data_IF_517684395502
#
_entry.id   IF_517684395502
#
_cell.length_a   1.000
_cell.length_b   1.000
_cell.length_c   1.000
_cell.angle_alpha   90.00
_cell.angle_beta   90.00
_cell.angle_gamma   90.00
#
_symmetry.space_group_name_H-M   'P 1'
#
loop_
_entity.id
_entity.type
_entity.pdbx_description
1 polymer ?
#
# COMPACT_ATOMS: atom_id res chain seq x y z
N UNK A 1 11.43 23.35 30.53
CA UNK A 1 11.19 22.70 29.78
C UNK A 1 9.86 21.86 29.36
N UNK A 2 8.65 22.59 28.94
CA UNK A 2 7.61 22.61 28.58
C UNK A 2 7.28 20.79 27.52
N UNK A 3 7.07 19.84 28.44
CA UNK A 3 6.66 19.02 27.54
C UNK A 3 5.24 18.88 26.42
N UNK A 4 5.97 19.45 25.18
CA UNK A 4 5.00 19.17 24.19
C UNK A 4 4.16 18.39 23.77
N UNK A 5 3.36 17.95 24.48
CA UNK A 5 2.36 16.46 24.04
C UNK A 5 1.12 17.68 23.22
N UNK A 6 1.04 16.82 22.09
CA UNK A 6 -0.51 17.45 21.31
C UNK A 6 -1.83 16.29 22.08
N UNK A 7 -2.18 17.20 22.68
CA UNK A 7 -3.24 16.61 23.28
C UNK A 7 -4.81 16.25 22.33
N UNK A 8 -5.44 14.98 22.22
CA UNK A 8 -6.45 14.27 20.98
C UNK A 8 -7.73 14.34 21.89
N UNK A 9 -8.84 14.61 21.44
CA UNK A 9 -9.87 14.46 21.40
C UNK A 9 -11.07 14.46 20.20
N UNK A 10 -11.93 13.13 20.98
CA UNK A 10 -13.21 13.15 19.88
C UNK A 10 -14.08 12.62 20.61
N UNK A 11 -15.46 12.39 19.99
CA UNK A 11 -16.61 12.19 20.58
C UNK A 11 -17.63 11.81 19.71
N UNK A 12 -18.00 10.90 19.60
CA UNK A 12 -18.88 9.82 18.76
C UNK A 12 -20.49 10.04 19.69
N UNK A 13 -21.23 10.55 18.62
CA UNK A 13 -22.96 11.40 19.21
C UNK A 13 -23.83 10.27 18.02
N UNK A 14 -25.05 9.94 18.60
CA UNK A 14 -26.15 9.31 17.87
C UNK A 14 -26.71 10.17 17.00
N UNK A 15 -26.98 10.84 16.00
CA UNK A 15 -27.27 11.31 15.26
C UNK A 15 -27.60 11.79 13.83
N UNK A 16 -28.17 12.06 12.64
CA UNK A 16 -28.49 12.37 11.69
C UNK A 16 -27.96 13.89 11.30
N UNK A 17 -26.78 14.43 10.97
CA UNK A 17 -26.76 15.63 10.61
C UNK A 17 -27.06 17.43 11.42
N UNK A 18 -27.28 17.04 12.60
CA UNK A 18 -27.56 18.09 13.87
C UNK A 18 -26.31 18.31 14.49
N UNK A 19 -24.88 19.20 14.10
CA UNK A 19 -24.04 19.23 15.31
C UNK A 19 -24.36 20.46 15.78
N UNK A 20 -25.46 20.91 16.46
CA UNK A 20 -26.09 21.07 17.67
C UNK A 20 -26.14 20.42 18.61
N UNK A 21 -25.50 20.66 19.49
CA UNK A 21 -25.00 19.75 20.98
C UNK A 21 -26.40 19.33 21.60
N UNK A 22 -26.40 17.58 21.20
CA UNK A 22 -27.14 17.27 21.40
C UNK A 22 -27.23 17.02 23.19
N UNK A 23 -28.33 16.79 23.74
CA UNK A 23 -28.51 16.61 25.26
C UNK A 23 -27.71 15.47 25.57
N UNK A 24 -27.49 14.38 24.91
CA UNK A 24 -26.94 13.19 25.22
C UNK A 24 -26.47 12.90 25.34
N UNK A 25 -25.44 12.11 26.38
CA UNK A 25 -24.09 11.82 26.12
C UNK A 25 -23.29 10.96 25.45
N UNK A 26 -22.17 10.86 24.92
CA UNK A 26 -22.21 10.71 23.73
C UNK A 26 -21.67 9.77 24.02
N UNK A 27 -21.77 8.68 22.49
CA UNK A 27 -21.80 6.98 22.42
C UNK A 27 -20.53 6.53 23.06
N UNK A 28 -19.48 7.37 22.54
CA UNK A 28 -18.11 6.82 22.81
C UNK A 28 -17.07 8.47 23.22
N UNK A 29 -16.51 8.37 24.01
CA UNK A 29 -15.27 9.09 24.00
C UNK A 29 -13.48 8.89 24.17
N UNK A 30 -12.78 9.67 22.94
CA UNK A 30 -11.60 9.37 23.08
C UNK A 30 -10.88 10.44 23.67
N UNK A 31 -9.50 10.21 23.98
CA UNK A 31 -8.89 11.07 24.53
C UNK A 31 -7.62 10.81 24.94
N UNK A 32 -6.59 11.46 24.63
CA UNK A 32 -5.28 11.49 24.84
C UNK A 32 -3.66 12.21 24.52
N UNK A 33 -2.90 11.82 24.16
CA UNK A 33 -1.56 12.62 23.82
C UNK A 33 -0.70 11.77 23.34
N UNK A 34 -0.57 12.49 22.13
CA UNK A 34 0.75 12.49 21.41
C UNK A 34 2.33 13.03 21.81
N UNK A 35 3.41 12.21 21.89
CA UNK A 35 4.65 12.98 22.53
C UNK A 35 5.80 12.49 21.78
N UNK A 36 6.63 13.31 21.70
CA UNK A 36 8.11 12.96 20.94
C UNK A 36 9.00 12.65 22.61
N UNK A 37 10.11 11.26 22.49
CA UNK A 37 10.54 10.86 23.20
C UNK A 37 12.48 12.09 22.92
N UNK A 38 13.02 11.80 24.03
CA UNK A 38 14.25 13.24 24.03
C UNK A 38 15.55 12.63 23.26
N UNK A 39 15.25 11.49 22.72
CA UNK A 39 16.05 10.42 21.56
C UNK A 39 15.72 11.47 20.41
N UNK A 40 14.20 11.52 19.42
CA UNK A 40 13.38 12.00 18.61
C UNK A 40 14.13 13.13 18.63
N UNK A 41 13.45 14.15 19.86
CA UNK A 41 13.81 15.48 20.09
C UNK A 41 15.72 15.87 19.58
N UNK A 42 16.66 15.03 19.92
CA UNK A 42 17.74 15.46 19.79
C UNK A 42 18.28 15.32 18.31
N UNK A 43 17.45 14.08 18.13
CA UNK A 43 18.18 13.47 16.53
C UNK A 43 17.22 14.56 15.25
N UNK A 44 15.95 14.93 16.31
CA UNK A 44 15.37 16.39 14.63
C UNK A 44 16.23 17.66 15.16
N UNK A 45 17.19 17.59 15.67
CA UNK A 45 18.33 19.12 15.95
C UNK A 45 17.17 19.85 16.61
N UNK A 46 16.59 19.15 17.89
CA UNK A 46 15.83 20.05 18.67
C UNK A 46 16.47 20.91 19.50
N UNK A 47 17.40 22.17 19.32
CA UNK A 47 17.95 22.63 20.73
C UNK A 47 17.00 24.08 21.41
N UNK A 48 17.33 24.26 22.71
CA UNK A 48 16.36 24.79 23.52
C UNK A 48 15.44 26.57 23.21
N UNK A 49 14.25 26.57 23.46
CA UNK A 49 13.27 27.58 23.06
C UNK A 49 13.94 28.67 22.56
N UNK A 50 15.21 29.25 22.79
CA UNK A 50 15.57 30.69 22.62
C UNK A 50 16.02 31.42 20.76
N UNK A 51 16.15 30.14 20.03
CA UNK A 51 15.95 30.15 18.93
C UNK A 51 14.70 30.51 17.97
N UNK A 52 14.03 31.28 18.16
CA UNK A 52 12.66 32.03 17.20
C UNK A 52 12.46 32.12 15.96
N UNK A 53 14.13 31.67 15.22
CA UNK A 53 14.43 32.04 13.67
C UNK A 53 14.29 30.96 13.21
N UNK A 54 14.14 29.88 13.13
CA UNK A 54 13.66 28.36 12.44
C UNK A 54 12.93 28.08 12.63
N UNK A 55 11.76 28.68 11.37
CA UNK A 55 10.55 28.69 11.15
C UNK A 55 10.32 27.42 10.88
N UNK A 56 9.65 26.46 11.76
CA UNK A 56 8.89 25.10 11.53
C UNK A 56 8.20 25.59 10.23
N UNK A 57 8.00 25.18 9.34
CA UNK A 57 7.22 25.06 8.41
C UNK A 57 5.96 24.31 8.47
N UNK A 58 4.79 25.60 8.92
CA UNK A 58 3.59 24.91 8.90
C UNK A 58 3.72 24.38 10.12
N UNK A 59 2.60 24.87 11.14
CA UNK A 59 2.35 24.03 12.49
C UNK A 59 1.27 23.65 11.81
N UNK A 60 0.00 23.74 10.59
CA UNK A 60 -0.66 22.37 10.29
C UNK A 60 -0.24 21.15 10.18
N UNK A 61 1.23 20.99 9.97
CA UNK A 61 1.82 19.65 9.54
C UNK A 61 2.25 18.69 10.55
N UNK A 62 1.34 18.68 12.06
CA UNK A 62 1.33 17.79 12.91
C UNK A 62 0.94 15.91 11.74
N UNK A 63 1.74 16.04 11.43
CA UNK A 63 1.77 14.34 10.96
C UNK A 63 1.69 13.24 12.47
N UNK A 64 1.37 12.52 12.62
CA UNK A 64 1.19 11.21 13.82
C UNK A 64 2.60 11.01 13.94
N UNK A 65 2.84 10.91 12.52
CA UNK A 65 4.33 10.10 12.00
C UNK A 65 5.61 11.12 12.46
N UNK A 66 5.59 11.86 13.22
CA UNK A 66 6.53 12.67 13.79
C UNK A 66 6.79 12.14 15.41
N UNK A 67 5.61 11.39 15.81
CA UNK A 67 5.15 11.08 17.42
C UNK A 67 6.01 9.80 17.13
N UNK A 68 6.79 9.69 18.34
CA UNK A 68 7.71 8.33 18.80
C UNK A 68 6.93 7.56 20.33
N UNK A 69 5.93 8.37 20.64
CA UNK A 69 4.77 8.01 21.80
C UNK A 69 3.15 8.36 21.67
N UNK A 70 2.34 7.37 21.69
CA UNK A 70 1.26 7.50 22.01
C UNK A 70 0.49 7.40 23.20
N UNK A 71 -0.40 7.89 23.45
CA UNK A 71 -1.25 6.78 24.98
C UNK A 71 -2.67 7.85 24.83
N UNK A 72 -3.55 6.84 24.54
CA UNK A 72 -5.03 6.79 24.43
C UNK A 72 -6.18 6.03 24.91
N UNK A 73 -6.97 6.82 25.71
CA UNK A 73 -7.90 6.79 26.67
C UNK A 73 -9.31 6.48 25.62
N UNK A 74 -9.99 5.27 25.67
CA UNK A 74 -11.54 5.29 25.15
C UNK A 74 -12.56 4.93 25.98
N UNK A 75 -13.77 5.67 26.12
CA UNK A 75 -14.67 5.25 27.08
C UNK A 75 -16.05 5.01 26.10
N UNK A 76 -16.58 4.46 26.59
CA UNK A 76 -18.29 3.85 25.71
C UNK A 76 -19.32 3.53 26.72
N UNK A 77 -20.42 3.64 25.81
CA UNK A 77 -21.48 3.64 27.24
C UNK A 77 -21.83 2.32 27.66
N UNK A 78 -22.17 1.43 28.25
CA UNK A 78 -22.89 0.16 29.00
C UNK A 78 -23.36 -0.53 27.70
N UNK A 79 -23.62 -1.58 27.05
CA UNK A 79 -24.17 -2.46 26.14
C UNK A 79 -23.67 -1.86 24.19
N UNK A 80 -23.01 -0.68 24.03
CA UNK A 80 -22.67 -0.21 23.13
C UNK A 80 -20.63 -0.95 22.89
N UNK A 81 -20.70 -2.19 23.94
CA UNK A 81 -19.01 -2.52 23.53
C UNK A 81 -19.06 -3.58 22.19
N UNK A 82 -20.20 -3.98 21.70
CA UNK A 82 -20.20 -4.95 20.29
C UNK A 82 -20.09 -4.32 18.70
N UNK A 83 -20.74 -2.63 18.95
CA UNK A 83 -21.14 -1.50 18.22
C UNK A 83 -19.83 -1.33 18.14
N UNK A 84 -19.33 -1.14 18.30
CA UNK A 84 -17.57 -0.57 18.25
C UNK A 84 -16.38 -1.43 17.76
N UNK A 85 -16.73 -2.45 16.80
CA UNK A 85 -15.78 -3.43 16.53
C UNK A 85 -14.27 -2.47 16.12
N UNK A 86 -14.00 -1.47 15.45
CA UNK A 86 -13.09 -1.10 14.86
C UNK A 86 -12.03 -0.70 15.58
N UNK A 87 -11.91 -0.19 16.87
CA UNK A 87 -10.22 -0.32 17.45
C UNK A 87 -9.87 -1.71 17.80
N UNK A 88 -10.69 -2.72 18.88
CA UNK A 88 -10.36 -3.88 18.41
C UNK A 88 -10.32 -4.75 17.24
N UNK A 89 -11.39 -4.47 16.35
CA UNK A 89 -10.66 -5.08 14.92
C UNK A 89 -9.87 -4.77 14.29
N UNK A 90 -8.97 -3.42 14.46
CA UNK A 90 -8.03 -3.28 13.94
C UNK A 90 -6.70 -4.26 14.45
N UNK A 91 -6.83 -4.21 15.71
CA UNK A 91 -5.84 -4.83 16.58
C UNK A 91 -6.40 -6.88 16.69
N UNK A 92 -7.44 -6.85 16.56
CA UNK A 92 -7.47 -8.55 16.60
C UNK A 92 -7.58 -9.38 15.31
N UNK A 93 -8.25 -8.67 13.71
CA UNK A 93 -8.28 -8.97 12.94
C UNK A 93 -7.28 -8.72 11.72
N UNK A 94 -6.78 -7.04 11.53
CA UNK A 94 -5.75 -6.61 10.82
C UNK A 94 -4.56 -6.95 11.08
N UNK A 95 -4.03 -7.59 11.94
CA UNK A 95 -2.90 -7.35 12.87
C UNK A 95 -1.93 -8.72 13.16
N UNK A 96 -2.80 -10.46 13.40
CA UNK A 96 -2.39 -11.56 14.26
C UNK A 96 -1.89 -12.08 12.91
N UNK A 97 -0.73 -12.62 12.58
CA UNK A 97 -0.62 -14.07 12.19
C UNK A 97 0.57 -14.21 11.08
N UNK A 98 0.62 -13.02 10.46
CA UNK A 98 1.93 -13.24 9.07
C UNK A 98 2.39 -11.54 8.89
N UNK A 99 1.91 -10.15 9.43
CA UNK A 99 2.83 -9.20 9.20
C UNK A 99 3.55 -8.85 10.54
N UNK A 100 2.84 -9.36 12.01
CA UNK A 100 3.39 -9.36 13.29
C UNK A 100 3.21 -10.21 14.63
N UNK A 101 4.07 -11.27 14.01
CA UNK A 101 4.95 -12.16 14.44
C UNK A 101 5.08 -12.44 16.78
N UNK A 102 4.62 -10.93 16.47
CA UNK A 102 5.03 -10.78 18.19
C UNK A 102 4.15 -10.03 18.50
N UNK A 103 2.48 -10.55 18.16
CA UNK A 103 1.62 -9.76 19.18
C UNK A 103 0.56 -10.97 19.88
N UNK A 104 0.69 -10.53 20.94
CA UNK A 104 0.22 -11.37 22.00
C UNK A 104 -1.20 -10.98 22.73
N UNK A 105 -2.19 -12.06 22.66
CA UNK A 105 -3.47 -11.77 23.68
C UNK A 105 -3.87 -12.43 24.42
N UNK A 106 -4.48 -11.99 25.35
CA UNK A 106 -4.67 -12.70 26.76
C UNK A 106 -6.54 -12.32 26.88
N UNK A 107 -7.11 -13.08 26.93
CA UNK A 107 -8.53 -12.92 27.34
C UNK A 107 -8.51 -13.13 29.08
N UNK A 108 -8.33 -12.41 29.56
CA UNK A 108 -8.55 -12.51 31.23
C UNK A 108 -9.07 -11.02 31.78
N UNK A 109 -10.02 -11.14 33.09
CA UNK A 109 -9.95 -10.34 33.31
C UNK A 109 -9.19 -9.24 33.90
N UNK A 110 -9.04 -8.13 34.08
CA UNK A 110 -7.95 -7.31 34.37
C UNK A 110 -8.71 -5.82 35.14
N UNK A 111 -7.53 -5.05 35.41
CA UNK A 111 -7.74 -3.97 36.35
C UNK A 111 -8.44 -2.52 35.72
N UNK A 112 -8.65 -2.93 34.36
CA UNK A 112 -9.61 -1.96 33.10
C UNK A 112 -11.14 -1.51 33.43
N UNK A 113 -11.24 -0.74 33.83
CA UNK A 113 -12.53 0.12 34.11
C UNK A 113 -13.28 -0.70 33.57
N UNK A 114 -14.71 -0.94 33.67
CA UNK A 114 -15.62 -1.26 32.53
C UNK A 114 -15.75 -0.30 31.56
N UNK A 115 -16.29 -0.77 30.31
CA UNK A 115 -16.24 0.39 29.32
C UNK A 115 -15.12 1.32 29.11
N UNK A 116 -13.95 1.11 29.15
CA UNK A 116 -12.97 1.47 29.09
C UNK A 116 -12.18 0.67 28.27
N UNK A 117 -11.23 1.18 27.55
CA UNK A 117 -10.41 1.14 26.67
C UNK A 117 -9.11 1.90 27.16
N UNK A 118 -7.60 1.46 27.04
CA UNK A 118 -6.74 1.69 26.73
C UNK A 118 -5.66 1.83 25.57
N UNK A 119 -4.76 2.25 25.28
CA UNK A 119 -3.99 2.40 24.24
C UNK A 119 -2.81 2.92 24.63
N UNK A 120 -1.21 2.32 24.51
CA UNK A 120 -0.31 3.05 24.58
C UNK A 120 0.85 2.63 23.06
N UNK A 121 1.57 3.42 22.52
CA UNK A 121 2.33 2.87 21.53
C UNK A 121 3.59 3.87 21.66
N UNK A 122 4.54 3.10 21.45
CA UNK A 122 6.00 3.47 21.10
C UNK A 122 6.86 3.27 20.45
N UNK A 123 7.58 4.13 19.47
CA UNK A 123 8.48 3.87 18.44
C UNK A 123 9.78 3.95 19.30
N UNK A 124 10.65 2.89 18.68
CA UNK A 124 12.25 2.73 18.62
C UNK A 124 12.79 1.57 17.89
N UNK A 125 13.69 2.39 17.19
CA UNK A 125 14.67 2.23 16.03
C UNK A 125 13.77 1.66 15.25
N UNK A 126 12.69 2.58 14.48
CA UNK A 126 11.97 2.56 13.72
C UNK A 126 11.34 1.46 13.85
N UNK A 127 10.90 0.64 14.66
CA UNK A 127 9.96 -0.41 15.20
C UNK A 127 8.98 0.05 16.35
N UNK A 128 7.72 -0.05 16.58
CA UNK A 128 6.78 -0.17 17.10
C UNK A 128 6.05 -1.41 18.07
N UNK A 129 6.24 -0.93 19.50
CA UNK A 129 5.38 -1.50 20.31
C UNK A 129 4.00 -1.30 20.71
N UNK A 130 2.97 -1.79 20.86
CA UNK A 130 1.67 -1.24 21.50
C UNK A 130 1.46 -2.70 22.92
N UNK A 131 0.76 -1.28 23.44
CA UNK A 131 -0.17 -1.91 24.47
C UNK A 131 -1.39 -2.02 24.60
N UNK A 132 -2.36 -2.55 24.46
CA UNK A 132 -3.89 -2.22 24.53
C UNK A 132 -4.63 -2.84 25.43
N UNK A 133 -5.22 -2.06 26.36
CA UNK A 133 -6.19 -3.17 26.92
C UNK A 133 -7.70 -2.74 27.10
N UNK A 134 -8.66 -3.66 28.13
CA UNK A 134 -9.85 -3.00 28.03
C UNK A 134 -10.32 -4.20 28.73
N UNK A 135 -11.66 -4.29 29.68
CA UNK A 135 -11.95 -5.53 30.69
C UNK A 135 -11.86 -6.79 29.80
N UNK A 136 -11.60 -7.24 30.17
CA UNK A 136 -11.20 -9.10 29.75
C UNK A 136 -10.52 -9.20 28.84
N UNK A 137 -9.92 -8.23 27.84
CA UNK A 137 -8.75 -8.42 27.22
C UNK A 137 -7.72 -7.48 27.25
N UNK A 138 -6.54 -8.00 27.01
CA UNK A 138 -5.39 -7.25 26.77
C UNK A 138 -4.76 -7.83 25.35
N UNK A 139 -3.72 -6.68 24.91
CA UNK A 139 -2.86 -6.80 24.05
C UNK A 139 -1.90 -6.58 23.94
N UNK A 140 -0.83 -7.07 23.40
CA UNK A 140 0.74 -6.67 23.60
C UNK A 140 1.50 -6.69 22.14
N UNK A 141 1.94 -6.10 21.44
CA UNK A 141 2.54 -6.33 20.39
C UNK A 141 3.70 -5.79 20.17
N UNK A 142 5.17 -6.15 20.54
CA UNK A 142 6.01 -6.15 20.14
C UNK A 142 7.29 -5.93 19.58
N UNK A 143 7.97 -4.44 18.83
CA UNK A 143 9.29 -4.26 18.09
C UNK A 143 8.26 -4.85 16.29
N UNK A 144 7.54 -4.40 16.18
CA UNK A 144 6.59 -4.68 15.37
C UNK A 144 7.45 -3.55 14.09
N UNK A 145 7.84 -4.32 13.00
CA UNK A 145 7.62 -3.45 11.59
C UNK A 145 6.94 -3.21 11.03
N UNK A 146 6.35 -2.07 11.43
CA UNK A 146 4.73 -1.49 10.27
C UNK A 146 5.34 -0.79 8.94
N UNK A 147 5.00 -2.15 7.68
CA UNK A 147 5.30 -1.77 6.74
C UNK A 147 4.96 0.09 6.19
N UNK A 148 5.63 0.82 5.82
CA UNK A 148 5.11 1.98 5.54
C UNK A 148 3.70 2.28 5.59
N UNK A 149 3.26 1.90 4.61
CA UNK A 149 1.71 1.93 3.82
C UNK A 149 0.26 1.92 5.03
N UNK A 150 0.81 0.72 6.40
CA UNK A 150 -0.19 0.54 6.94
C UNK A 150 0.44 1.29 7.68
N UNK A 151 1.35 2.09 8.07
CA UNK A 151 1.97 2.94 9.36
C UNK A 151 0.95 4.46 8.93
N UNK A 152 0.77 4.45 7.53
CA UNK A 152 -0.26 6.04 7.21
C UNK A 152 -1.45 5.24 7.43
N UNK A 153 -1.71 4.08 6.82
CA UNK A 153 -3.40 3.81 6.80
C UNK A 153 -3.80 3.52 8.54
N UNK A 154 -3.24 3.23 9.35
CA UNK A 154 -3.65 3.06 10.44
C UNK A 154 -3.71 3.96 11.41
N UNK A 155 -2.48 4.84 11.81
CA UNK A 155 -2.47 6.12 12.37
C UNK A 155 -2.48 7.64 11.48
N UNK A 156 -2.37 7.75 10.51
CA UNK A 156 -2.42 8.93 9.53
C UNK A 156 -4.13 9.68 10.19
N UNK A 157 -4.37 10.75 10.52
CA UNK A 157 -5.82 11.11 10.77
C UNK A 157 -6.35 11.58 9.32
N UNK A 158 -4.86 11.25 7.99
CA UNK A 158 -5.14 11.61 6.68
C UNK A 158 -5.38 10.47 5.92
N UNK A 159 -6.45 10.19 4.89
CA UNK A 159 -6.58 9.25 3.81
C UNK A 159 -5.25 9.11 3.17
N UNK A 160 -4.45 7.98 2.72
CA UNK A 160 -2.86 7.81 2.52
C UNK A 160 -3.10 8.60 0.94
N UNK A 161 -4.15 8.95 0.19
CA UNK A 161 -4.03 10.01 -0.96
C UNK A 161 -3.48 11.16 -0.63
N UNK A 162 -4.07 11.90 0.42
CA UNK A 162 -3.93 13.07 0.59
C UNK A 162 -2.13 12.94 0.65
N UNK A 163 -1.73 11.78 1.64
CA UNK A 163 -0.33 11.71 1.84
C UNK A 163 0.43 12.07 1.02
N UNK A 164 0.40 10.67 0.24
CA UNK A 164 1.19 10.94 -1.16
C UNK A 164 0.80 11.96 -1.78
N UNK A 165 -0.13 12.60 -1.91
CA UNK A 165 0.11 14.07 -2.84
C UNK A 165 1.05 15.04 -2.05
N UNK A 166 0.32 15.06 -1.08
CA UNK A 166 0.98 16.02 -0.21
C UNK A 166 2.65 16.33 -0.01
N UNK A 167 3.26 14.88 0.15
CA UNK A 167 4.64 14.71 -0.36
C UNK A 167 5.22 15.42 -1.64
N UNK A 168 4.70 15.06 -2.51
CA UNK A 168 5.51 16.17 -3.57
C UNK A 168 5.05 17.16 -3.40
N UNK A 169 4.35 18.22 -2.59
CA UNK A 169 4.60 19.45 -2.96
C UNK A 169 5.75 19.80 -1.36
N UNK A 170 5.50 18.93 -0.07
CA UNK A 170 6.75 19.01 0.42
C UNK A 170 7.73 18.69 0.89
N UNK A 171 8.10 17.77 0.32
CA UNK A 171 9.36 17.34 0.24
C UNK A 171 10.03 15.84 0.85
N UNK A 172 9.01 15.27 1.29
CA UNK A 172 9.54 13.97 1.82
C UNK A 172 10.29 12.35 1.38
N UNK A 173 10.87 12.03 2.07
CA UNK A 173 11.40 10.93 1.78
C UNK A 173 11.00 9.23 1.57
N UNK A 174 10.37 9.38 0.69
CA UNK A 174 9.97 7.88 0.21
C UNK A 174 10.43 7.94 -1.30
N UNK A 175 10.70 6.42 -1.41
CA UNK A 175 11.36 5.64 -2.78
C UNK A 175 10.20 6.63 -3.55
N UNK A 176 10.97 7.42 -4.18
CA UNK A 176 10.62 8.47 -5.50
C UNK A 176 11.51 8.17 -6.51
N UNK A 177 11.14 7.74 -8.06
CA UNK A 177 12.00 7.03 -8.75
C UNK A 177 11.88 8.91 -9.62
N UNK A 178 13.06 9.33 -9.83
CA UNK A 178 13.63 10.43 -9.90
C UNK A 178 14.29 10.65 -10.98
N UNK A 179 13.98 11.21 -12.25
CA UNK A 179 14.66 11.59 -13.42
C UNK A 179 15.24 13.48 -13.51
N UNK A 180 16.45 13.51 -13.94
CA UNK A 180 16.90 15.15 -14.11
C UNK A 180 17.59 14.68 -15.43
N UNK A 181 17.82 15.94 -16.22
CA UNK A 181 18.66 16.07 -17.85
C UNK A 181 19.78 15.05 -17.66
N UNK A 182 20.42 14.80 -16.24
CA UNK A 182 21.72 14.13 -16.02
C UNK A 182 22.08 12.95 -15.47
N UNK A 183 20.75 12.40 -14.37
CA UNK A 183 21.39 11.62 -13.20
C UNK A 183 19.76 10.88 -13.45
N UNK A 184 19.41 9.13 -12.93
CA UNK A 184 18.28 8.99 -12.83
C UNK A 184 18.78 8.59 -11.11
N UNK A 185 17.31 8.22 -10.26
CA UNK A 185 17.55 7.69 -9.54
C UNK A 185 16.11 6.40 -9.19
N UNK A 186 16.42 5.36 -8.92
CA UNK A 186 15.07 4.40 -9.01
C UNK A 186 14.64 4.29 -7.35
N UNK A 187 13.45 3.37 -7.83
CA UNK A 187 12.41 3.53 -6.40
C UNK A 187 13.82 3.04 -4.68
N UNK A 188 14.85 2.32 -5.40
CA UNK A 188 15.34 1.06 -4.18
C UNK A 188 16.36 2.57 -3.88
N UNK A 189 16.81 3.49 -4.19
CA UNK A 189 17.65 4.07 -4.12
C UNK A 189 18.85 4.34 -4.57
N UNK A 190 19.06 3.33 -5.96
CA UNK A 190 20.44 3.26 -7.04
C UNK A 190 20.34 4.73 -7.77
N UNK A 191 21.13 5.34 -7.84
CA UNK A 191 21.72 6.72 -9.14
C UNK A 191 22.29 6.15 -9.31
N UNK A 192 22.02 6.48 -10.86
CA UNK A 192 22.89 6.31 -11.86
C UNK A 192 23.26 8.42 -12.84
N UNK A 193 23.97 8.10 -13.32
CA UNK A 193 24.37 8.94 -14.26
C UNK A 193 23.38 8.67 -15.75
N UNK A 194 22.60 9.31 -16.25
CA UNK A 194 21.53 8.88 -17.95
C UNK A 194 21.26 9.98 -17.62
N UNK A 195 21.36 10.71 -19.14
CA UNK A 195 20.27 11.89 -19.59
C UNK A 195 19.02 11.09 -20.94
N UNK A 196 17.89 11.40 -20.32
CA UNK A 196 16.85 11.20 -20.96
C UNK A 196 16.86 11.61 -22.35
N UNK A 197 16.90 10.64 -23.26
CA UNK A 197 16.28 10.99 -24.89
C UNK A 197 15.29 11.47 -25.46
N UNK A 198 15.01 11.78 -26.53
CA UNK A 198 13.61 12.66 -26.85
C UNK A 198 12.57 10.90 -27.18
N UNK A 199 13.41 10.25 -27.80
CA UNK A 199 12.41 8.53 -27.31
C UNK A 199 11.41 8.47 -26.01
N UNK A 200 10.48 7.74 -25.89
CA UNK A 200 10.01 7.33 -24.62
C UNK A 200 10.58 6.23 -23.66
N UNK A 201 11.08 6.44 -22.78
CA UNK A 201 11.53 5.33 -21.80
C UNK A 201 10.49 4.95 -20.98
N UNK A 202 10.30 3.42 -21.07
CA UNK A 202 9.11 3.09 -19.99
C UNK A 202 9.46 3.20 -18.01
N UNK A 203 9.61 4.02 -17.63
CA UNK A 203 9.79 3.82 -16.33
C UNK A 203 9.27 3.52 -15.44
N UNK A 204 7.99 2.86 -15.50
CA UNK A 204 7.40 2.06 -14.39
C UNK A 204 6.24 1.87 -15.25
N UNK A 205 6.21 0.21 -15.23
CA UNK A 205 4.87 -0.65 -15.49
C UNK A 205 4.46 -1.42 -14.68
N UNK A 206 3.34 -2.14 -14.59
CA UNK A 206 2.80 -3.44 -13.62
C UNK A 206 3.24 -4.50 -14.61
N UNK A 207 4.28 -5.06 -13.67
CA UNK A 207 4.41 -6.53 -14.82
C UNK A 207 3.32 -7.18 -14.33
N UNK A 208 2.96 -7.53 -13.32
CA UNK A 208 2.05 -8.95 -12.74
C UNK A 208 0.41 -8.72 -13.15
N UNK A 209 0.24 -7.37 -13.41
CA UNK A 209 -1.93 -7.43 -13.72
C UNK A 209 -1.23 -6.60 -14.81
N UNK A 210 -0.79 -5.98 -15.80
CA UNK A 210 -0.46 -5.04 -17.18
C UNK A 210 -1.78 -3.59 -16.55
N UNK A 211 -2.02 -3.46 -15.20
CA UNK A 211 -2.69 -2.32 -14.90
C UNK A 211 -2.86 -1.03 -15.57
N UNK A 212 -1.05 -0.34 -15.51
CA UNK A 212 -0.82 0.31 -16.04
C UNK A 212 0.94 0.95 -16.48
N UNK A 213 1.24 1.97 -17.13
CA UNK A 213 2.34 2.32 -17.38
C UNK A 213 2.50 3.39 -17.42
N UNK A 214 3.87 3.76 -17.10
CA UNK A 214 4.42 5.62 -17.21
C UNK A 214 5.64 5.59 -18.12
N UNK A 215 5.37 5.92 -19.21
CA UNK A 215 6.44 6.73 -19.93
C UNK A 215 6.81 8.20 -19.82
N UNK A 216 8.31 8.01 -19.86
CA UNK A 216 8.90 9.61 -19.77
C UNK A 216 9.76 10.08 -20.86
N UNK A 217 10.45 10.82 -21.21
CA UNK A 217 10.90 11.55 -22.27
C UNK A 217 11.48 13.12 -22.20
N UNK A 218 12.85 13.13 -22.24
CA UNK A 218 13.28 15.21 -22.24
C UNK A 218 13.43 15.16 -24.08
N UNK A 219 12.37 16.20 -24.50
CA UNK A 219 12.26 16.36 -26.06
C UNK A 219 12.58 17.59 -25.86
N UNK A 220 13.97 18.17 -26.82
CA UNK A 220 14.58 19.48 -27.01
C UNK A 220 14.06 20.31 -25.41
N UNK A 221 14.86 19.49 -24.60
CA UNK A 221 15.01 19.87 -23.48
C UNK A 221 13.78 20.02 -22.34
N UNK A 222 12.58 19.96 -23.06
CA UNK A 222 11.49 20.02 -21.91
C UNK A 222 11.28 18.58 -21.40
N UNK A 223 10.74 18.28 -20.29
CA UNK A 223 10.38 16.76 -19.93
C UNK A 223 8.76 16.37 -20.01
N UNK A 224 8.59 15.56 -20.54
CA UNK A 224 7.01 14.80 -20.47
C UNK A 224 7.04 13.54 -20.09
N UNK A 225 6.00 13.28 -19.48
CA UNK A 225 5.31 12.09 -18.65
C UNK A 225 3.95 11.57 -19.34
N UNK A 226 3.92 10.42 -20.02
CA UNK A 226 2.86 10.09 -20.13
C UNK A 226 2.25 8.92 -19.27
N UNK A 227 0.60 8.83 -19.10
CA UNK A 227 0.46 7.80 -17.75
C UNK A 227 -0.42 6.65 -18.83
N UNK A 228 -0.57 5.84 -18.75
CA UNK A 228 -1.91 5.10 -19.70
C UNK A 228 -1.89 3.86 -18.65
N UNK A 229 -3.69 4.34 -17.83
CA UNK A 229 -4.15 3.53 -16.79
C UNK A 229 -5.12 2.74 -17.41
N UNK A 230 -5.51 1.19 -17.15
CA UNK A 230 -6.30 0.65 -17.82
C UNK A 230 -7.69 0.66 -17.34
N UNK A 231 -7.37 1.05 -15.97
CA UNK A 231 -8.77 1.12 -15.00
C UNK A 231 -9.26 2.60 -15.81
N UNK A 232 -10.62 2.52 -16.12
CA UNK A 232 -11.26 4.07 -16.32
C UNK A 232 -10.63 4.22 -17.70
N UNK A 233 -9.88 3.87 -18.34
CA UNK A 233 -9.33 3.87 -20.21
C UNK A 233 -8.75 5.37 -20.15
N UNK A 234 -7.83 5.67 -19.25
CA UNK A 234 -7.35 6.86 -18.76
C UNK A 234 -5.59 7.05 -19.64
N UNK A 235 -5.45 7.75 -20.28
CA UNK A 235 -4.52 8.55 -20.75
C UNK A 235 -3.97 9.70 -20.37
N UNK A 236 -2.88 9.91 -19.96
CA UNK A 236 -2.62 11.43 -19.25
C UNK A 236 -0.88 11.47 -19.68
N UNK A 237 -1.27 12.82 -20.63
CA UNK A 237 0.03 13.34 -20.87
C UNK A 237 0.50 14.76 -19.97
N UNK A 238 1.45 15.13 -19.70
CA UNK A 238 1.90 15.79 -18.91
C UNK A 238 3.28 16.14 -19.42
N UNK A 239 3.04 18.17 -19.08
CA UNK A 239 4.91 18.80 -19.94
C UNK A 239 4.26 19.32 -18.59
N UNK A 240 6.01 20.74 -18.10
CA UNK A 240 5.61 21.56 -17.24
C UNK A 240 4.73 22.72 -17.70
N UNK A 241 3.83 22.52 -18.86
CA UNK A 241 3.16 23.90 -19.53
C UNK A 241 1.92 23.43 -19.33
N UNK A 242 1.49 22.07 -19.56
CA UNK A 242 0.05 21.35 -19.72
C UNK A 242 -0.09 20.00 -19.03
N UNK A 243 -1.12 19.37 -18.98
CA UNK A 243 -1.84 18.25 -18.68
C UNK A 243 -2.93 17.77 -19.87
N UNK A 244 -2.85 16.96 -20.43
CA UNK A 244 -3.66 16.29 -21.07
C UNK A 244 -4.33 15.15 -20.40
N UNK A 245 -5.27 14.99 -20.22
CA UNK A 245 -6.37 13.77 -20.05
C UNK A 245 -7.60 13.22 -21.33
N UNK A 246 -6.92 11.96 -22.09
CA UNK A 246 -8.01 11.53 -22.80
C UNK A 246 -7.71 12.66 -24.36
N UNK A 247 -6.77 13.59 -24.65
CA UNK A 247 -6.63 14.34 -25.48
C UNK A 247 -7.41 15.79 -25.11
N UNK A 248 -7.68 15.56 -24.26
CA UNK A 248 -8.58 17.24 -23.77
C UNK A 248 -7.36 18.18 -22.76
N UNK A 249 -7.02 19.45 -23.13
CA UNK A 249 -6.38 19.93 -21.83
C UNK A 249 -7.34 20.19 -20.83
N UNK A 250 -7.41 19.88 -19.47
CA UNK A 250 -7.18 20.47 -18.35
C UNK A 250 -6.49 21.16 -17.74
N UNK A 251 -5.45 21.15 -17.88
CA UNK A 251 -4.39 22.21 -17.05
C UNK A 251 -5.01 23.74 -16.93
N UNK A 252 -5.74 23.90 -18.20
CA UNK A 252 -6.23 25.46 -18.68
C UNK A 252 -7.52 25.96 -17.55
N UNK A 253 -8.46 25.04 -17.46
CA UNK A 253 -9.39 24.91 -16.81
C UNK A 253 -9.27 25.42 -14.79
N UNK A 254 -8.00 25.05 -14.25
CA UNK A 254 -7.58 25.62 -13.09
C UNK A 254 -6.69 25.31 -12.93
N UNK A 255 -5.86 26.20 -11.63
CA UNK A 255 -4.62 25.20 -10.79
C UNK A 255 -4.58 24.16 -9.94
N UNK A 256 -6.43 23.41 -10.11
CA UNK A 256 -6.66 22.48 -9.22
C UNK A 256 -7.31 21.55 -9.96
N UNK A 257 -7.77 20.20 -10.14
CA UNK A 257 -8.69 19.99 -10.54
C UNK A 257 -8.86 18.47 -9.88
N UNK A 258 -10.08 17.82 -9.73
CA UNK A 258 -9.99 16.30 -9.28
C UNK A 258 -11.54 16.03 -9.56
N UNK A 259 -11.17 14.64 -10.37
CA UNK A 259 -11.90 13.80 -10.81
C UNK A 259 -12.17 12.56 -9.70
N UNK A 260 -13.22 12.00 -9.84
CA UNK A 260 -13.34 10.13 -9.31
C UNK A 260 -11.63 9.56 -9.10
N UNK A 261 -11.17 9.46 -10.61
CA UNK A 261 -10.42 9.12 -11.04
C UNK A 261 -8.73 9.29 -10.85
N UNK A 262 -9.00 10.53 -11.02
CA UNK A 262 -7.65 11.44 -11.03
C UNK A 262 -7.67 12.91 -10.40
N UNK A 263 -6.29 13.35 -9.99
CA UNK A 263 -6.19 15.06 -9.65
C UNK A 263 -5.31 15.62 -10.51
N UNK A 264 -5.52 17.02 -10.48
CA UNK A 264 -4.22 17.91 -11.03
C UNK A 264 -3.68 18.75 -10.30
N UNK A 265 -2.91 18.98 -9.81
CA UNK A 265 -2.21 20.12 -9.94
C UNK A 265 -1.21 20.68 -10.25
N UNK A 266 -1.25 22.38 -10.05
CA UNK A 266 -0.21 23.31 -10.71
C UNK A 266 0.82 23.28 -9.80
N UNK A 267 1.92 23.49 -9.76
CA UNK A 267 3.46 23.47 -9.37
C UNK A 267 3.99 24.32 -9.65
N UNK A 268 4.96 24.96 -8.54
CA UNK A 268 6.28 25.77 -9.19
C UNK A 268 6.91 24.98 -9.97
N UNK A 269 6.90 25.47 -11.59
CA UNK A 269 7.45 25.24 -12.99
C UNK A 269 6.93 23.97 -13.41
N UNK A 270 5.96 23.45 -13.17
CA UNK A 270 5.02 22.61 -13.86
C UNK A 270 3.86 21.66 -13.06
N UNK A 271 3.41 20.70 -13.22
CA UNK A 271 2.19 19.87 -12.47
C UNK A 271 2.50 18.92 -11.94
N UNK A 272 1.76 18.31 -10.98
CA UNK A 272 1.55 17.16 -10.40
C UNK A 272 0.19 16.32 -11.07
N UNK A 273 0.09 15.39 -11.23
CA UNK A 273 -0.86 14.41 -11.53
C UNK A 273 -1.07 13.24 -10.78
N UNK A 274 -2.05 12.83 -10.09
CA UNK A 274 -2.36 11.71 -9.24
C UNK A 274 -3.37 11.00 -9.52
N UNK A 275 -3.37 9.36 -9.95
CA UNK A 275 -4.07 8.56 -10.47
C UNK A 275 -4.75 8.06 -8.98
N UNK A 276 -5.37 8.40 -8.80
CA UNK A 276 -6.16 7.49 -7.42
C UNK A 276 -5.02 7.94 -5.99
N UNK A 277 -5.46 6.44 -5.56
CA UNK A 277 -4.38 6.13 -4.58
C UNK A 277 -3.20 5.42 -4.62
N UNK A 278 -2.70 5.16 -6.32
CA UNK A 278 -2.15 4.63 -6.98
C UNK A 278 -0.95 5.28 -7.52
N UNK A 279 -0.86 5.96 -7.91
CA UNK A 279 0.53 6.74 -8.62
C UNK A 279 0.27 8.45 -8.56
N UNK A 280 1.66 8.48 -8.58
CA UNK A 280 1.77 9.80 -8.92
C UNK A 280 2.76 10.47 -9.36
N UNK A 281 2.69 11.24 -10.37
CA UNK A 281 3.31 11.99 -11.29
C UNK A 281 3.72 13.34 -11.32
N UNK A 282 4.91 13.80 -10.76
CA UNK A 282 5.27 15.11 -10.81
C UNK A 282 6.08 15.60 -12.23
N UNK A 283 6.14 16.43 -12.72
CA UNK A 283 6.72 16.80 -14.26
C UNK A 283 6.77 18.50 -13.97
N UNK A 284 8.51 18.58 -13.55
CA UNK A 284 8.73 20.46 -14.42
C UNK A 284 9.75 20.10 -14.89
N UNK A 285 10.32 21.82 -15.02
CA UNK A 285 11.53 21.98 -15.81
C UNK A 285 12.67 21.63 -15.56
N UNK A 286 13.10 20.72 -13.98
CA UNK A 286 14.03 20.75 -13.38
C UNK A 286 14.16 18.76 -13.49
N UNK A 287 12.72 18.47 -13.92
CA UNK A 287 13.21 16.72 -13.89
C UNK A 287 11.74 15.97 -13.76
N UNK A 288 11.78 14.54 -13.40
CA UNK A 288 10.41 14.12 -13.49
C UNK A 288 10.60 13.44 -12.02
N UNK A 289 9.74 13.29 -11.45
CA UNK A 289 9.41 12.19 -10.15
C UNK A 289 8.01 11.38 -10.31
N UNK A 290 8.30 10.24 -9.84
CA UNK A 290 7.26 9.30 -10.04
C UNK A 290 6.91 8.59 -8.49
N UNK A 291 6.27 8.70 -8.39
CA UNK A 291 6.17 7.77 -6.77
C UNK A 291 4.74 6.43 -6.40
N UNK A 292 4.90 5.63 -6.53
CA UNK A 292 3.86 4.10 -6.55
C UNK A 292 3.68 4.02 -5.31
N UNK A 293 2.22 3.67 -5.10
CA UNK A 293 1.51 2.75 -4.09
C UNK A 293 2.83 1.58 -3.40
N UNK A 294 3.45 1.48 -2.49
CA UNK A 294 4.00 0.74 -1.65
C UNK A 294 3.44 -1.00 -1.78
N UNK A 295 2.00 -0.72 -2.37
CA UNK A 295 1.38 -2.54 -2.65
C UNK A 295 1.73 -3.13 -3.66
N UNK A 296 2.47 -1.97 -4.60
CA UNK A 296 3.06 -2.68 -6.01
C UNK A 296 4.64 -2.88 -5.61
N UNK A 297 5.23 -2.71 -4.94
CA UNK A 297 6.65 -3.36 -4.09
C UNK A 297 6.65 -4.63 -4.77
N UNK A 298 7.50 -5.08 -5.34
CA UNK A 298 8.34 -5.92 -5.74
C UNK A 298 7.28 -6.60 -6.96
N UNK A 299 6.28 -5.74 -7.89
CA UNK A 299 5.64 -5.77 -8.76
C UNK A 299 5.74 -5.38 -9.89
N UNK A 300 7.03 -4.16 -10.14
CA UNK A 300 6.96 -3.01 -10.64
C UNK A 300 7.89 -3.36 -12.00
N UNK A 301 7.94 -3.14 -12.99
CA UNK A 301 9.35 -3.14 -13.79
C UNK A 301 9.25 -2.17 -14.40
N UNK A 302 10.75 -1.84 -14.84
CA UNK A 302 11.03 -0.83 -15.76
C UNK A 302 12.45 0.34 -15.48
N UNK A 303 13.01 1.40 -16.26
CA UNK A 303 13.59 2.27 -15.64
C UNK A 303 13.83 2.67 -14.14
N UNK A 304 12.62 2.66 -13.32
CA UNK A 304 12.69 2.65 -12.35
C UNK A 304 12.63 1.69 -11.17
N UNK A 305 13.27 0.71 -11.63
CA UNK A 305 13.41 -0.39 -10.85
C UNK A 305 12.33 -1.32 -10.49
N UNK A 306 12.24 -2.66 -9.89
CA UNK A 306 11.33 -3.30 -9.77
C UNK A 306 10.76 -3.05 -7.84
N UNK A 307 11.37 -1.92 -7.64
CA UNK A 307 10.55 -1.30 -6.15
C UNK A 307 10.68 -2.98 -5.31
N UNK A 308 11.52 -3.20 -5.11
CA UNK A 308 11.98 -4.61 -4.25
C UNK A 308 12.62 -4.30 -2.91
N UNK A 309 13.49 -2.95 -2.85
CA UNK A 309 14.58 -2.56 -1.77
C UNK A 309 14.94 -2.88 -2.10
N UNK A 310 15.98 -3.45 -2.93
CA UNK A 310 17.28 -3.57 -3.57
C UNK A 310 18.05 -2.92 -4.11
N UNK A 311 18.49 -2.10 -3.82
CA UNK A 311 19.68 -1.35 -4.85
C UNK A 311 20.75 -2.00 -5.87
N UNK A 312 20.96 -3.26 -5.58
CA UNK A 312 22.16 -3.59 -6.26
C UNK A 312 21.90 -4.26 -7.83
N UNK A 313 20.58 -4.57 -8.21
CA UNK A 313 20.35 -5.06 -9.15
C UNK A 313 19.20 -4.13 -10.09
N UNK A 314 19.53 -4.21 -11.36
CA UNK A 314 18.83 -3.12 -11.95
C UNK A 314 18.25 -4.55 -13.12
N UNK A 315 16.99 -4.69 -13.69
CA UNK A 315 16.52 -5.48 -14.61
C UNK A 315 16.08 -5.14 -15.63
N UNK A 316 16.38 -5.35 -17.33
CA UNK A 316 15.95 -4.93 -18.08
C UNK A 316 14.93 -5.80 -18.79
N UNK A 317 13.84 -5.66 -19.46
CA UNK A 317 12.26 -6.24 -20.09
C UNK A 317 12.85 -8.01 -20.16
N UNK A 318 13.80 -8.56 -20.41
CA UNK A 318 13.88 -9.29 -20.60
C UNK A 318 14.66 -10.33 -19.44
N UNK A 319 14.44 -9.66 -18.19
CA UNK A 319 15.15 -10.53 -17.32
C UNK A 319 16.85 -10.57 -16.57
N UNK A 320 17.35 -9.78 -17.89
CA UNK A 320 19.04 -10.11 -17.35
C UNK A 320 19.18 -8.11 -16.64
N UNK A 321 20.51 -8.53 -15.73
CA UNK A 321 20.49 -7.47 -14.78
C UNK A 321 21.63 -6.84 -16.04
N UNK A 322 21.39 -5.71 -15.63
CA UNK A 322 22.45 -4.51 -16.26
C UNK A 322 23.48 -3.99 -15.15
N UNK A 323 24.87 -3.77 -15.65
CA UNK A 323 25.75 -3.14 -14.54
C UNK A 323 26.19 -2.15 -15.46
N UNK A 324 26.32 -2.12 -17.20
CA UNK A 324 25.97 -1.03 -17.73
C UNK A 324 24.49 0.01 -17.92
N UNK A 325 24.69 1.18 -17.05
CA UNK A 325 23.22 1.66 -16.96
C UNK A 325 22.77 2.52 -18.03
N UNK A 326 23.57 2.75 -19.04
CA UNK A 326 22.90 2.86 -20.67
C UNK A 326 22.60 1.92 -21.24
N UNK A 327 22.77 0.71 -21.02
CA UNK A 327 22.26 -0.54 -21.67
C UNK A 327 21.54 -0.73 -21.65
N UNK A 328 21.01 -0.60 -19.60
CA UNK A 328 19.29 -1.16 -19.41
C UNK A 328 18.65 0.60 -19.78
N UNK A 329 19.22 1.38 -19.37
CA UNK A 329 18.33 2.57 -20.27
C UNK A 329 17.89 2.50 -21.52
N UNK A 330 18.55 2.15 -22.22
CA UNK A 330 18.19 1.90 -23.42
C UNK A 330 17.23 0.57 -23.83
N UNK A 331 17.77 -0.77 -22.99
CA UNK A 331 16.56 -2.04 -22.70
C UNK A 331 14.94 -1.47 -22.41
N UNK A 332 14.65 -0.35 -21.88
CA UNK A 332 13.87 0.08 -21.77
C UNK A 332 13.06 1.43 -22.49
N UNK A 333 13.97 2.06 -23.06
CA UNK A 333 13.70 2.84 -24.24
C UNK A 333 12.97 1.90 -25.40
N UNK A 334 11.34 3.09 -25.72
CA UNK A 334 10.61 2.34 -27.01
C UNK A 334 11.33 2.53 -28.26
N UNK A 335 11.29 1.71 -28.87
CA UNK A 335 12.05 2.46 -30.31
C UNK A 335 11.14 3.37 -30.86
N UNK A 336 11.61 4.52 -32.33
CA UNK A 336 10.45 5.34 -32.84
C UNK A 336 9.68 4.18 -33.63
N UNK A 337 7.99 4.84 -33.51
CA UNK A 337 7.47 4.18 -34.48
C UNK A 337 8.15 5.17 -35.83
N UNK A 338 7.75 4.25 -37.23
CA UNK A 338 7.60 4.97 -38.42
C UNK A 338 7.63 6.59 -38.67
N UNK A 339 7.07 6.78 -37.84
CA UNK A 339 6.36 8.37 -38.08
C UNK A 339 6.90 9.12 -37.02
N UNK A 340 8.06 8.82 -35.77
CA UNK A 340 8.39 9.38 -34.75
C UNK A 340 9.86 9.13 -34.91
N UNK A 341 10.41 10.58 -35.11
CA UNK A 341 12.03 10.89 -35.03
C UNK A 341 12.07 11.09 -34.10
N UNK A 342 12.57 10.47 -32.70
CA UNK A 342 12.69 10.38 -31.92
C UNK A 342 14.82 10.13 -31.56
N UNK A 343 15.32 9.04 -32.44
CA UNK A 343 16.38 8.53 -32.61
C UNK A 343 17.64 9.96 -33.32
N UNK A 344 18.58 10.56 -32.58
CA UNK A 344 19.52 11.53 -33.08
C UNK A 344 20.47 10.72 -33.48
N UNK A 345 20.27 10.59 -35.03
CA UNK A 345 21.48 10.32 -35.57
C UNK A 345 21.92 8.32 -35.93
N UNK A 346 20.51 7.50 -35.08
CA UNK A 346 20.59 6.35 -35.35
C UNK A 346 21.61 5.60 -33.62
N UNK A 347 21.87 6.42 -32.61
CA UNK A 347 22.73 6.28 -31.33
C UNK A 347 21.51 5.33 -30.80
N UNK A 348 20.11 5.15 -30.90
CA UNK A 348 19.46 4.57 -30.44
C UNK A 348 19.61 2.86 -30.64
N UNK A 349 19.19 3.57 -32.43
CA UNK A 349 19.52 2.04 -33.06
C UNK A 349 20.27 1.21 -33.12
N UNK A 350 21.83 1.38 -32.94
CA UNK A 350 22.78 1.19 -32.19
C UNK A 350 22.88 0.33 -30.89
N UNK A 351 22.58 1.32 -30.33
CA UNK A 351 22.49 0.82 -28.57
C UNK A 351 21.86 -0.26 -28.50
N UNK A 352 20.56 0.02 -29.01
CA UNK A 352 19.53 -1.77 -28.95
C UNK A 352 20.22 -3.09 -29.96
N UNK A 353 21.19 -2.80 -30.95
CA UNK A 353 21.63 -3.85 -31.59
C UNK A 353 22.63 -4.68 -30.43
N UNK A 354 22.70 -3.70 -29.38
CA UNK A 354 23.91 -4.40 -28.24
C UNK A 354 22.90 -4.79 -26.99
N UNK A 355 22.22 -4.14 -27.03
CA UNK A 355 20.94 -4.49 -26.13
C UNK A 355 20.57 -6.23 -26.62
N UNK A 356 19.80 -6.19 -27.74
CA UNK A 356 19.99 -7.85 -28.01
C UNK A 356 20.99 -8.97 -28.22
N UNK A 357 22.26 -8.27 -28.21
CA UNK A 357 23.09 -9.24 -28.34
C UNK A 357 23.61 -9.72 -26.59
N UNK A 358 23.37 -8.59 -26.04
CA UNK A 358 23.24 -8.74 -24.62
C UNK A 358 22.54 -9.49 -23.77
N UNK A 359 20.89 -9.62 -23.85
CA UNK A 359 20.31 -10.23 -23.71
C UNK A 359 19.75 -11.75 -24.83
N UNK A 360 20.54 -11.75 -25.60
CA UNK A 360 20.76 -13.31 -25.94
C UNK A 360 21.67 -14.24 -25.18
N UNK A 361 22.45 -13.86 -24.60
CA UNK A 361 23.41 -14.44 -23.71
C UNK A 361 23.99 -14.46 -22.11
N UNK A 362 23.15 -13.68 -21.87
CA UNK A 362 22.97 -12.67 -20.37
C UNK A 362 22.28 -14.18 -19.55
N UNK A 363 22.99 -14.22 -18.35
CA UNK A 363 22.33 -15.50 -17.09
C UNK A 363 20.99 -14.46 -16.81
N UNK A 364 20.28 -14.41 -17.40
CA UNK A 364 18.65 -14.55 -16.70
C UNK A 364 18.19 -14.59 -15.53
N UNK A 365 18.41 -13.86 -15.02
CA UNK A 365 17.99 -13.81 -13.26
C UNK A 365 15.88 -14.40 -13.62
N UNK A 366 16.17 -15.11 -12.71
CA UNK A 366 15.10 -15.90 -12.49
C UNK A 366 14.06 -14.59 -11.72
N UNK A 367 13.47 -14.13 -12.84
CA UNK A 367 12.39 -13.09 -12.42
C UNK A 367 10.93 -13.95 -12.82
N UNK A 368 10.00 -14.42 -11.66
CA UNK A 368 9.01 -15.77 -12.21
C UNK A 368 8.19 -14.87 -13.41
N UNK A 369 8.65 -15.82 -14.51
CA UNK A 369 8.51 -15.31 -16.10
C UNK A 369 6.97 -15.44 -16.20
N UNK A 370 6.20 -14.30 -16.04
CA UNK A 370 5.08 -14.18 -17.30
C UNK A 370 4.97 -14.47 -18.60
N UNK A 371 6.08 -14.40 -18.96
CA UNK A 371 6.12 -14.54 -20.40
C UNK A 371 6.02 -15.57 -20.87
N UNK A 372 4.96 -16.66 -20.25
CA UNK A 372 4.94 -17.73 -21.13
C UNK A 372 2.87 -18.33 -20.56
N UNK A 373 2.79 -17.11 -19.48
CA UNK A 373 1.25 -16.94 -19.51
C UNK A 373 -0.10 -16.82 -20.20
N UNK A 374 0.55 -15.50 -21.09
CA UNK A 374 -0.12 -14.82 -22.28
C UNK A 374 -0.72 -15.70 -23.31
N UNK A 375 0.15 -16.43 -23.64
CA UNK A 375 -0.48 -17.53 -25.14
C UNK A 375 -1.32 -18.92 -24.71
N UNK A 376 -1.15 -19.07 -22.72
CA UNK A 376 -1.94 -20.38 -22.86
C UNK A 376 -3.20 -19.67 -21.77
N UNK A 377 -3.42 -18.88 -21.54
CA UNK A 377 -4.53 -18.14 -20.55
C UNK A 377 -5.47 -17.85 -21.55
N UNK A 378 -5.88 -18.40 -22.70
CA UNK A 378 -7.31 -18.29 -23.53
C UNK A 378 -8.05 -19.67 -23.20
N UNK A 379 -7.70 -20.49 -22.14
CA UNK A 379 -8.70 -21.19 -21.80
C UNK A 379 -9.33 -21.50 -20.75
N UNK A 380 -9.98 -21.27 -19.84
CA UNK A 380 -10.94 -20.90 -18.56
C UNK A 380 -10.76 -22.61 -17.87
N UNK A 381 -9.50 -22.89 -16.98
CA UNK A 381 -9.21 -23.98 -16.32
C UNK A 381 -9.89 -23.17 -14.78
N UNK A 382 -9.87 -22.59 -14.20
CA UNK A 382 -10.22 -22.41 -13.18
C UNK A 382 -11.95 -22.03 -12.55
N UNK A 383 -12.11 -22.50 -11.48
CA UNK A 383 -13.28 -22.35 -10.85
C UNK A 383 -13.32 -21.97 -9.26
N UNK A 384 -13.91 -20.86 -9.01
CA UNK A 384 -13.97 -20.48 -7.70
C UNK A 384 -15.23 -21.27 -7.06
N UNK A 385 -15.15 -22.06 -5.91
CA UNK A 385 -16.56 -22.16 -5.14
C UNK A 385 -15.86 -22.09 -3.44
N UNK A 386 -16.59 -22.19 -2.32
CA UNK A 386 -16.61 -22.12 -1.35
C UNK A 386 -16.42 -23.23 -0.70
N UNK A 387 -15.11 -23.90 0.27
CA UNK A 387 -15.04 -25.26 0.85
C UNK A 387 -15.83 -25.36 2.16
N UNK A 388 -16.34 -26.81 1.70
CA UNK A 388 -17.58 -27.16 3.10
C UNK A 388 -16.80 -28.34 3.52
N UNK A 389 -17.01 -28.20 4.69
CA UNK A 389 -16.46 -29.35 5.29
C UNK A 389 -17.51 -29.44 6.45
N UNK A 390 -17.12 -30.94 7.26
CA UNK A 390 -18.31 -31.39 8.41
C UNK A 390 -17.20 -31.66 9.13
N UNK A 391 -17.52 -31.01 10.71
CA UNK A 391 -16.80 -30.76 12.07
C UNK A 391 -17.64 -31.34 12.92
N UNK A 392 -18.04 -32.81 13.26
CA UNK A 392 -19.21 -33.49 14.41
C UNK A 392 -20.21 -33.19 13.69
N UNK A 393 -21.04 -32.54 14.50
CA UNK A 393 -22.24 -31.95 14.13
C UNK A 393 -22.37 -30.55 13.46
N UNK A 394 -21.35 -30.43 12.86
CA UNK A 394 -21.67 -29.14 12.11
C UNK A 394 -21.52 -28.85 10.59
N UNK A 395 -21.67 -28.03 9.67
CA UNK A 395 -21.36 -27.67 8.66
C UNK A 395 -20.24 -26.14 8.78
N UNK A 396 -19.87 -26.75 8.29
CA UNK A 396 -18.24 -25.25 8.35
C UNK A 396 -17.82 -25.04 6.26
N UNK A 397 -18.84 -23.80 6.48
CA UNK A 397 -18.39 -23.18 4.88
C UNK A 397 -17.27 -21.96 5.05
N UNK A 398 -16.11 -21.81 4.44
CA UNK A 398 -15.23 -20.99 4.11
C UNK A 398 -15.65 -19.50 4.03
N UNK A 399 -15.12 -18.47 4.40
CA UNK A 399 -15.74 -17.21 4.47
C UNK A 399 -15.41 -16.74 3.10
N UNK A 400 -14.55 -16.99 2.15
CA UNK A 400 -14.06 -16.39 1.08
C UNK A 400 -13.89 -18.15 0.51
N UNK A 401 -13.96 -17.16 -1.00
CA UNK A 401 -14.26 -18.67 -2.59
C UNK A 401 -12.36 -19.24 -2.29
N UNK A 402 -12.22 -20.18 -2.26
CA UNK A 402 -11.14 -21.03 -2.90
C UNK A 402 -11.14 -21.08 -4.53
N UNK A 403 -10.09 -21.18 -5.29
CA UNK A 403 -9.68 -21.51 -6.01
C UNK A 403 -9.41 -23.31 -6.69
N UNK A 404 -10.01 -23.93 -7.40
CA UNK A 404 -9.82 -25.18 -7.99
C UNK A 404 -9.49 -25.24 -8.93
N UNK A 405 -8.64 -26.19 -9.62
CA UNK A 405 -8.43 -26.30 -10.90
C UNK A 405 -9.77 -27.68 -11.65
N UNK A 406 -10.14 -26.96 -13.32
CA UNK A 406 -11.13 -27.89 -13.44
C UNK A 406 -10.67 -29.19 -13.90
N UNK A 407 -11.59 -30.36 -13.91
CA UNK A 407 -11.43 -31.65 -14.22
C UNK A 407 -10.56 -31.72 -15.56
N UNK A 408 -9.45 -32.19 -15.64
CA UNK A 408 -8.32 -32.45 -16.19
C UNK A 408 -7.55 -31.30 -16.60
N UNK A 409 -7.21 -30.31 -15.39
CA UNK A 409 -6.20 -29.14 -15.33
C UNK A 409 -5.77 -29.62 -14.00
N UNK A 410 -4.33 -29.39 -14.56
CA UNK A 410 -3.45 -29.78 -12.73
C UNK A 410 -2.50 -28.47 -12.11
N UNK A 411 -2.79 -28.47 -10.78
CA UNK A 411 -2.50 -27.20 -9.73
C UNK A 411 -0.57 -27.10 -10.74
N UNK A 412 -0.64 -25.39 -10.97
CA UNK A 412 0.52 -25.03 -11.36
C UNK A 412 1.40 -24.78 -10.00
N UNK A 413 1.11 -24.28 -9.11
CA UNK A 413 1.44 -24.28 -7.73
C UNK A 413 0.56 -23.73 -6.76
N UNK A 414 0.55 -25.03 -6.19
CA UNK A 414 -0.08 -25.00 -4.64
C UNK A 414 0.48 -24.20 -3.67
N UNK A 415 -0.71 -23.39 -2.95
CA UNK A 415 0.36 -22.85 -1.73
C UNK A 415 -0.82 -22.88 -0.60
N UNK A 416 -0.17 -23.15 0.71
CA UNK A 416 -0.94 -23.55 1.96
C UNK A 416 -1.70 -21.91 2.55
N UNK A 417 -2.67 -21.78 3.06
CA UNK A 417 -3.10 -20.75 3.50
C UNK A 417 -4.05 -20.97 4.75
N UNK A 418 -3.96 -20.15 5.37
CA UNK A 418 -5.53 -20.54 6.41
C UNK A 418 -6.70 -19.79 6.14
N UNK A 419 -7.62 -20.66 6.46
CA UNK A 419 -8.81 -20.02 5.31
C UNK A 419 -9.72 -20.33 7.25
N UNK A 420 -10.69 -19.16 7.15
CA UNK A 420 -11.43 -19.00 8.38
C UNK A 420 -13.03 -19.69 7.90
N UNK A 421 -13.30 -20.31 8.62
CA UNK A 421 -14.76 -20.93 8.41
C UNK A 421 -15.73 -20.88 8.98
N UNK A 422 -17.04 -20.37 8.68
CA UNK A 422 -18.53 -20.27 9.56
C UNK A 422 -19.30 -21.96 9.66
N UNK A 423 -19.06 -21.88 10.59
CA UNK A 423 -19.96 -23.03 10.94
C UNK A 423 -21.23 -23.10 11.93
N UNK A 424 -22.42 -24.16 11.07
CA UNK A 424 -23.35 -24.17 11.48
C UNK A 424 -23.71 -25.45 11.81
N UNK A 425 -24.53 -25.86 12.78
CA UNK A 425 -25.21 -26.64 13.37
C UNK A 425 -25.89 -27.45 11.72
N UNK A 426 -25.48 -28.87 11.79
CA UNK A 426 -26.44 -29.61 10.34
C UNK A 426 -27.46 -29.89 11.02
N UNK A 427 -28.81 -29.06 10.01
CA UNK A 427 -30.41 -29.43 10.26
C UNK A 427 -30.31 -31.49 9.92
N UNK A 428 -29.44 -32.31 9.57
CA UNK A 428 -29.89 -33.71 9.59
C UNK A 428 -30.10 -34.07 10.66
N UNK A 429 -31.23 -34.81 10.82
CA UNK A 429 -31.56 -35.39 12.39
C UNK A 429 -30.80 -36.73 12.84
N UNK A 430 -29.77 -37.14 11.85
CA UNK A 430 -28.92 -38.37 11.90
C UNK A 430 -27.73 -37.54 12.86
N UNK A 431 -26.92 -36.60 12.97
CA UNK A 431 -25.80 -36.29 13.45
C UNK A 431 -26.60 -35.59 15.09
N UNK A 432 -28.02 -35.52 15.73
CA UNK A 432 -28.59 -35.17 17.14
C UNK A 432 -28.17 -36.05 18.03
N UNK A 433 -26.88 -37.27 17.65
CA UNK A 433 -26.52 -37.80 18.49
C UNK A 433 -25.07 -37.42 19.72
N UNK A 434 -25.31 -36.61 20.39
CA UNK A 434 -24.20 -36.33 21.35
C UNK A 434 -24.13 -37.47 22.58
N UNK A 435 -22.90 -38.06 23.05
CA UNK A 435 -23.24 -38.24 23.75
C UNK A 435 -22.94 -37.42 25.50
N UNK A 436 -23.59 -37.37 26.19
CA UNK A 436 -24.12 -36.11 26.80
C UNK A 436 -22.69 -35.83 28.06
N UNK A 437 -21.81 -36.32 28.28
CA UNK A 437 -20.87 -35.94 28.74
C UNK A 437 -19.11 -35.67 28.68
N UNK A 438 -18.72 -34.52 28.73
CA UNK A 438 -17.60 -34.85 28.35
C UNK A 438 -17.52 -32.42 28.01
N UNK A 439 -18.48 -31.59 27.90
CA UNK A 439 -17.78 -30.22 27.80
C UNK A 439 -18.50 -29.48 27.70
N UNK A 440 -17.96 -27.84 28.82
CA UNK A 440 -18.91 -26.79 29.10
C UNK A 440 -19.08 -25.84 28.04
N UNK A 441 -20.74 -25.77 28.13
CA UNK A 441 -21.30 -24.55 27.92
C UNK A 441 -20.40 -24.56 26.45
N UNK A 442 -21.20 -25.20 25.63
CA UNK A 442 -20.88 -24.64 23.84
C UNK A 442 -22.52 -24.20 23.51
N UNK A 443 -22.23 -23.61 22.23
CA UNK A 443 -23.76 -22.39 22.33
C UNK A 443 -24.70 -23.14 21.11
N UNK A 444 -25.45 -22.53 21.80
CA UNK A 444 -27.28 -22.88 21.57
C UNK A 444 -27.64 -22.63 19.74
N UNK A 445 -28.39 -23.68 19.73
CA UNK A 445 -29.23 -23.75 18.00
C UNK A 445 -28.88 -22.12 17.75
N UNK A 446 -28.40 -21.73 16.64
CA UNK A 446 -28.65 -20.71 15.69
C UNK A 446 -27.62 -19.78 16.05
N UNK A 447 -26.91 -20.12 16.64
CA UNK A 447 -25.22 -19.47 16.90
C UNK A 447 -24.34 -19.70 15.79
N UNK A 448 -23.34 -19.19 14.69
CA UNK A 448 -22.23 -19.11 13.83
C UNK A 448 -21.17 -19.36 15.09
N UNK A 449 -20.67 -19.90 14.99
CA UNK A 449 -19.05 -20.13 15.30
C UNK A 449 -17.80 -19.80 14.15
N UNK A 450 -16.87 -19.84 14.36
CA UNK A 450 -15.53 -19.49 13.21
C UNK A 450 -14.27 -20.70 13.81
N UNK A 451 -13.79 -20.72 12.77
CA UNK A 451 -12.42 -22.16 13.08
C UNK A 451 -11.65 -21.48 11.79
N UNK A 452 -10.45 -21.66 11.97
CA UNK A 452 -9.18 -22.13 10.90
C UNK A 452 -8.76 -22.98 10.69
N UNK A 453 -8.93 -23.44 9.37
CA UNK A 453 -8.13 -25.04 9.05
C UNK A 453 -7.40 -24.48 8.18
N UNK A 454 -6.26 -24.90 7.47
CA UNK A 454 -5.15 -24.83 6.47
C UNK A 454 -5.79 -25.46 5.39
N UNK A 455 -5.50 -24.71 4.21
CA UNK A 455 -6.49 -24.91 2.82
C UNK A 455 -4.95 -25.13 2.47
N UNK A 456 -4.83 -26.15 1.41
CA UNK A 456 -4.28 -26.01 -0.34
C UNK A 456 -4.70 -25.65 -1.40
N UNK A 457 -4.63 -24.06 -1.09
CA UNK A 457 -5.05 -23.41 -2.58
C UNK A 457 -4.36 -23.13 -4.02
N UNK A 458 -4.77 -23.10 -5.16
CA UNK A 458 -3.83 -23.14 -5.94
C UNK A 458 -3.96 -21.80 -7.12
N UNK A 459 -2.68 -21.54 -7.15
CA UNK A 459 -2.15 -19.84 -7.68
C UNK A 459 -1.99 -20.70 -9.15
N UNK A 460 -2.80 -20.79 -10.06
CA UNK A 460 -2.52 -21.48 -11.20
C UNK A 460 -3.45 -23.01 -11.77
N UNK A 461 -3.62 -23.14 -12.81
CA UNK A 461 -4.18 -24.45 -13.57
C UNK A 461 -3.72 -24.33 -14.96
N UNK A 462 -3.22 -25.46 -14.95
CA UNK A 462 -1.99 -26.17 -16.18
C UNK A 462 -2.78 -26.88 -16.85
N UNK A 463 -3.76 -26.97 -18.20
CA UNK A 463 -4.44 -28.37 -19.30
C UNK A 463 -3.51 -29.51 -19.46
#
# INVERSE_FOLDING_TARGET
>A
MDNYATKVSAMIREGVNDCAASIDPPLMEFGGELTLSDAKKKRLGWESQTDCKRTLRNLNNFNLLSYDKMFFTMKWQEGQHSKFPFASYMVTYFLPGIMFPKAYYWYEENDSPANTALFEAYKQNERWSFLFEKPYLNAVAESIEIPPFIEEFLISPWPYEVTMFERYILGYDRPICYATTSQVQTFDGLTFNHNLGSCWTVAVSDCIHGRGLINVKQDSGTFHAEIVWIVGGLKVNISPDQVMINDEVVSSKSNYYKSSLYEVHKVTQGYVVQINWVAAVRVTNVGIGIEVHPSFKGQLCGACSNYDGDSSTVTGPMGCSYSEYDLFMAAWTIPPGPEEGCDDGGVLAAKKEQVKSYQASCQKQFIYPTGQVLSTMQKTCFDYNYDIRNEGDYICTSTEPVSTCRPGCTTAIPYRSNLLYDCVLSDDPASKKQRINGLASWPRPGCHYFKKWWYTQSTGCEA
#
